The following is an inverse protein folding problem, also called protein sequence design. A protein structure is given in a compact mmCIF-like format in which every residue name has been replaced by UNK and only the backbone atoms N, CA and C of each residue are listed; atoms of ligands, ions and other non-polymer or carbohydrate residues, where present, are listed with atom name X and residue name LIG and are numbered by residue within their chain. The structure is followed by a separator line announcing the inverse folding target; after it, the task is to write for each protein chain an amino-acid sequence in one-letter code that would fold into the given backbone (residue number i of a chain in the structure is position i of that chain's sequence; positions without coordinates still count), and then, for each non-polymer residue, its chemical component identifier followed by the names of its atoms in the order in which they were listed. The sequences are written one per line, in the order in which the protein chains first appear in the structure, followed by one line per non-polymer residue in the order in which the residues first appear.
data_IF_950873678783
#
_entry.id   IF_950873678783
#
_cell.length_a   1.000
_cell.length_b   1.000
_cell.length_c   1.000
_cell.angle_alpha   90.00
_cell.angle_beta   90.00
_cell.angle_gamma   90.00
#
_symmetry.space_group_name_H-M   'P 1'
#
loop_
_entity.id
_entity.type
_entity.pdbx_description
1 polymer ?
#
# COMPACT_ATOMS: atom_id res chain seq x y z
N UNK A 1 -10.09 -2.59 18.82
CA UNK A 1 -9.83 -2.28 17.28
C UNK A 1 -8.45 -1.94 17.94
N UNK A 2 -7.64 -2.58 17.23
CA UNK A 2 -5.88 -2.58 17.88
C UNK A 2 -4.93 -3.54 16.43
N UNK A 3 -5.36 -4.16 15.38
CA UNK A 3 -4.56 -5.12 14.49
C UNK A 3 -4.02 -4.39 13.68
N UNK A 4 -5.01 -3.32 12.62
CA UNK A 4 -4.96 -2.57 11.65
C UNK A 4 -3.41 -1.57 12.03
N UNK A 5 -3.50 -1.03 13.26
CA UNK A 5 -2.57 -0.07 13.73
C UNK A 5 -0.83 -1.18 14.42
N UNK A 6 -1.28 -1.90 14.24
CA UNK A 6 0.30 -2.65 14.00
C UNK A 6 1.16 -2.78 12.83
N UNK A 7 0.43 -3.01 12.19
CA UNK A 7 0.51 -3.49 10.22
C UNK A 7 1.04 -2.29 9.67
N UNK A 8 0.09 -0.84 9.80
CA UNK A 8 0.98 0.70 9.12
C UNK A 8 2.17 0.78 8.64
N UNK A 9 2.86 0.68 10.31
CA UNK A 9 4.18 1.12 10.79
C UNK A 9 5.25 -0.44 10.67
N UNK A 10 4.60 -1.56 11.19
CA UNK A 10 5.76 -2.47 11.38
C UNK A 10 6.23 -3.68 10.17
N UNK A 11 5.71 -4.55 10.36
CA UNK A 11 6.08 -6.27 9.84
C UNK A 11 4.90 -5.81 9.45
N UNK A 12 4.56 -7.03 7.71
CA UNK A 12 3.35 -7.07 7.83
C UNK A 12 2.51 -7.79 8.18
N UNK A 13 1.32 -8.36 8.38
CA UNK A 13 0.45 -9.59 8.90
C UNK A 13 1.51 -10.46 8.26
N UNK A 14 1.20 -11.50 9.73
CA UNK A 14 2.05 -12.76 10.00
C UNK A 14 1.29 -13.92 10.95
N UNK A 15 1.57 -15.13 10.16
CA UNK A 15 1.01 -16.04 10.85
C UNK A 15 1.93 -16.22 12.26
N UNK A 16 2.95 -16.11 12.45
CA UNK A 16 3.98 -15.83 13.90
C UNK A 16 3.31 -14.85 14.91
N UNK A 17 2.28 -13.69 14.18
CA UNK A 17 1.06 -13.18 15.07
C UNK A 17 -0.11 -13.88 16.07
N UNK A 18 -0.04 -14.01 16.85
CA UNK A 18 -1.15 -15.39 17.46
C UNK A 18 -2.28 -14.43 16.94
N UNK A 19 -2.72 -13.66 17.74
CA UNK A 19 -3.91 -12.39 17.15
C UNK A 19 -4.45 -12.32 15.64
N UNK A 20 -3.12 -12.62 14.56
CA UNK A 20 -3.69 -13.10 13.23
C UNK A 20 -3.61 -14.43 13.26
N UNK A 21 -3.12 -15.76 13.58
CA UNK A 21 -3.25 -16.61 13.13
C UNK A 21 -4.49 -17.15 13.62
N UNK A 22 -4.89 -16.31 14.60
CA UNK A 22 -6.34 -16.93 15.22
C UNK A 22 -7.52 -16.46 14.80
N UNK A 23 -7.46 -15.26 13.44
CA UNK A 23 -8.42 -14.84 12.66
C UNK A 23 -9.10 -16.46 11.60
N UNK A 24 -10.58 -16.12 11.49
CA UNK A 24 -10.52 -16.96 10.01
C UNK A 24 -9.84 -16.58 8.83
N UNK A 25 -9.67 -17.56 7.94
CA UNK A 25 -9.09 -16.94 6.44
C UNK A 25 -9.51 -16.06 5.59
N UNK A 26 -10.45 -15.66 5.72
CA UNK A 26 -11.27 -14.81 5.24
C UNK A 26 -10.97 -14.11 5.69
N UNK A 27 -11.29 -13.70 7.20
CA UNK A 27 -10.69 -12.29 8.09
C UNK A 27 -9.38 -12.04 7.76
N UNK A 28 -8.40 -12.79 7.60
CA UNK A 28 -6.77 -12.92 7.36
C UNK A 28 -6.79 -11.97 6.34
N UNK A 29 -7.11 -12.62 5.27
CA UNK A 29 -7.47 -12.07 3.87
C UNK A 29 -7.76 -10.36 3.54
N UNK A 30 -9.12 -10.12 4.47
CA UNK A 30 -9.32 -8.72 4.72
C UNK A 30 -8.16 -8.06 5.39
N UNK A 31 -7.56 -8.26 6.61
CA UNK A 31 -6.61 -7.54 7.50
C UNK A 31 -5.35 -7.27 6.41
N UNK A 32 -4.97 -8.40 5.95
CA UNK A 32 -4.17 -7.96 4.68
C UNK A 32 -4.28 -6.86 3.93
N UNK A 33 -5.45 -7.11 3.05
CA UNK A 33 -5.39 -6.06 2.27
C UNK A 33 -5.78 -4.62 2.66
N UNK A 34 -6.43 -4.59 4.00
CA UNK A 34 -6.51 -3.10 4.34
C UNK A 34 -4.86 -2.82 4.69
N UNK A 35 -4.06 -3.45 5.19
CA UNK A 35 -2.79 -3.35 6.17
C UNK A 35 -2.30 -2.45 4.53
N UNK A 36 -2.28 -3.62 3.52
CA UNK A 36 -1.35 -3.20 2.51
C UNK A 36 -2.10 -1.88 1.67
N UNK A 37 -3.29 -1.15 1.86
CA UNK A 37 -3.65 0.08 1.62
C UNK A 37 -3.20 0.87 2.19
N UNK A 38 -2.86 0.93 3.41
CA UNK A 38 -2.47 2.03 4.54
C UNK A 38 -1.29 2.03 4.35
N UNK A 39 0.11 0.85 3.95
CA UNK A 39 0.91 1.02 3.91
C UNK A 39 1.88 1.86 2.79
N UNK A 40 0.50 1.80 1.83
CA UNK A 40 0.75 2.36 0.33
C UNK A 40 0.64 3.97 0.43
N UNK A 41 -0.48 4.03 1.50
CA UNK A 41 -1.18 5.42 1.32
C UNK A 41 -0.37 6.17 2.89
N UNK A 42 0.51 5.41 3.69
CA UNK A 42 1.91 5.86 4.61
C UNK A 42 3.08 5.92 4.10
N UNK A 43 3.21 5.42 2.76
CA UNK A 43 4.46 5.50 1.84
C UNK A 43 4.64 7.00 0.77
N UNK A 44 3.12 7.54 0.41
CA UNK A 44 2.37 8.47 -0.49
C UNK A 44 2.52 9.52 0.56
N UNK A 45 2.29 9.84 2.17
CA UNK A 45 2.45 10.81 2.86
C UNK A 45 3.97 10.62 3.40
N UNK A 46 4.86 10.46 2.64
CA UNK A 46 6.65 10.30 4.09
C UNK A 46 6.42 11.01 4.23
N UNK A 47 6.90 12.76 3.73
CA UNK A 47 7.51 14.06 4.14
C UNK A 47 6.09 14.72 4.48
N UNK A 48 4.96 14.01 4.59
CA UNK A 48 3.72 14.97 5.13
C UNK A 48 3.58 16.52 4.88
N UNK A 49 3.77 16.69 3.43
CA UNK A 49 3.72 17.90 2.68
C UNK A 49 2.53 17.79 2.05
N UNK A 50 1.50 16.69 1.71
CA UNK A 50 0.31 16.55 1.20
C UNK A 50 0.38 17.15 -0.46
N UNK A 51 1.53 16.72 -0.87
CA UNK A 51 1.63 16.31 -2.38
C UNK A 51 1.50 15.35 -3.46
N UNK A 52 0.85 14.18 -2.51
CA UNK A 52 -0.10 13.79 -3.10
C UNK A 52 -1.71 13.92 -2.89
N UNK A 53 -2.65 14.38 -4.33
CA UNK A 53 -3.93 14.70 -4.35
C UNK A 53 -4.62 13.34 -4.23
N UNK A 54 -4.57 12.36 -5.33
CA UNK A 54 -5.05 11.40 -5.58
C UNK A 54 -3.98 10.36 -6.33
N UNK A 55 -4.43 9.01 -5.27
CA UNK A 55 -4.25 7.77 -6.22
C UNK A 55 -5.31 7.09 -6.78
N UNK A 56 -5.40 6.27 -8.22
CA UNK A 56 -5.93 5.68 -8.78
C UNK A 56 -5.32 4.34 -9.07
N UNK A 57 -6.08 3.03 -9.09
CA UNK A 57 -5.39 1.85 -9.25
C UNK A 57 -6.21 1.45 -10.68
N UNK A 58 -5.53 1.13 -12.12
CA UNK A 58 -6.43 1.25 -13.21
C UNK A 58 -5.61 -0.19 -13.75
N UNK A 59 -6.51 -0.83 -13.92
CA UNK A 59 -6.17 -2.54 -14.39
C UNK A 59 -6.19 -2.31 -15.87
N UNK A 60 -5.60 -2.91 -17.02
CA UNK A 60 -5.64 -2.16 -18.53
C UNK A 60 -5.41 -3.71 -18.93
N UNK A 61 -5.89 -4.30 -19.21
CA UNK A 61 -5.95 -6.12 -19.68
C UNK A 61 -5.30 -6.77 -18.26
N UNK A 62 -3.87 -7.14 -18.63
CA UNK A 62 -3.04 -7.41 -18.02
C UNK A 62 -2.19 -6.79 -16.91
N UNK A 63 -2.01 -5.72 -17.59
CA UNK A 63 -1.27 -4.22 -16.50
C UNK A 63 -1.94 -3.93 -15.57
N UNK A 64 -1.29 -3.55 -14.69
CA UNK A 64 -2.09 -2.69 -13.58
C UNK A 64 -0.59 -1.33 -13.08
N UNK A 65 -1.26 -0.56 -13.18
CA UNK A 65 -0.68 1.06 -13.46
C UNK A 65 -1.46 1.58 -11.85
N UNK A 66 -0.71 1.98 -11.19
CA UNK A 66 -1.26 2.92 -9.88
C UNK A 66 -0.84 4.80 -10.51
N UNK A 67 -1.26 4.78 -11.04
CA UNK A 67 -1.34 6.69 -10.70
C UNK A 67 -1.56 7.62 -10.02
N UNK A 68 -0.29 8.18 -9.95
CA UNK A 68 -0.14 9.17 -8.48
C UNK A 68 -0.39 10.55 -8.91
N UNK A 69 -1.83 11.47 -8.61
CA UNK A 69 -1.59 12.51 -8.93
C UNK A 69 -0.85 13.49 -7.71
N UNK A 70 -0.03 14.31 -8.25
CA UNK A 70 0.75 15.02 -7.31
C UNK A 70 1.70 16.27 -8.08
N UNK A 71 1.76 17.19 -6.71
CA UNK A 71 2.85 18.08 -6.85
C UNK A 71 3.92 18.22 -6.77
N UNK A 72 4.93 19.05 -7.28
CA UNK A 72 6.70 19.00 -6.42
C UNK A 72 7.14 17.27 -6.98
N UNK A 73 8.08 17.68 -6.03
CA UNK A 73 9.42 16.18 -6.25
C UNK A 73 9.17 15.03 -5.34
N UNK A 74 8.60 13.84 -5.99
CA UNK A 74 7.37 12.79 -4.96
C UNK A 74 9.13 11.69 -4.90
N UNK A 75 10.51 11.62 -5.00
CA UNK A 75 11.36 11.10 -4.90
C UNK A 75 11.17 10.36 -3.19
N UNK A 76 10.84 10.99 -2.18
CA UNK A 76 11.32 10.13 -1.02
C UNK A 76 9.79 9.44 -1.05
N UNK A 77 8.31 9.65 -1.26
CA UNK A 77 7.38 8.88 -1.55
C UNK A 77 7.57 8.06 -1.92
N UNK A 78 7.79 8.05 -3.72
CA UNK A 78 8.08 6.98 -4.75
C UNK A 78 9.49 5.87 -4.42
N UNK A 79 10.84 6.29 -3.55
CA UNK A 79 11.71 5.59 -2.39
C UNK A 79 11.00 4.60 -1.55
N UNK A 80 9.61 5.27 -0.93
CA UNK A 80 9.25 4.79 0.37
C UNK A 80 8.13 3.43 -0.61
N UNK A 81 7.45 4.07 -1.20
CA UNK A 81 6.71 2.96 -2.27
C UNK A 81 7.19 1.40 -2.55
N UNK A 82 8.23 1.82 -3.24
CA UNK A 82 9.01 0.56 -3.55
C UNK A 82 9.50 -0.47 -2.52
N UNK A 83 9.19 0.35 -0.97
CA UNK A 83 9.44 -0.68 -0.25
C UNK A 83 8.19 -1.13 0.89
N UNK A 84 7.08 -0.10 1.10
CA UNK A 84 6.04 -0.65 2.05
C UNK A 84 4.99 -0.96 0.58
N UNK A 85 4.59 -0.76 -0.16
CA UNK A 85 4.17 -1.32 -1.56
C UNK A 85 4.08 -2.23 -1.39
N UNK A 86 4.94 -2.99 -1.77
CA UNK A 86 5.26 -4.93 -1.61
C UNK A 86 4.69 -5.58 -1.62
N UNK A 87 3.44 -5.40 -0.06
CA UNK A 87 2.53 -5.88 0.33
C UNK A 87 1.41 -6.16 -0.47
N UNK A 88 1.23 -4.37 -1.04
CA UNK A 88 -0.12 -4.78 -2.10
C UNK A 88 0.44 -5.11 -3.53
N UNK A 89 1.48 -4.89 -3.98
CA UNK A 89 1.95 -5.73 -5.66
C UNK A 89 1.76 -7.08 -5.52
N UNK A 90 1.99 -7.99 -4.12
CA UNK A 90 2.32 -9.21 -3.69
C UNK A 90 0.45 -9.84 -4.00
N UNK A 91 -0.21 -9.31 -3.35
CA UNK A 91 -1.61 -9.48 -3.07
C UNK A 91 -2.14 -9.50 -4.35
N UNK A 92 -1.54 -8.23 -5.10
CA UNK A 92 -2.15 -8.61 -6.42
C UNK A 92 -1.79 -9.56 -7.67
N UNK A 93 -0.77 -10.14 -7.68
CA UNK A 93 -0.02 -11.42 -7.96
C UNK A 93 -0.18 -10.95 -9.39
N UNK A 94 0.28 -9.64 -9.50
CA UNK A 94 1.14 -8.57 -10.63
C UNK A 94 1.99 -7.11 -10.86
N UNK A 95 2.61 -7.28 -11.78
CA UNK A 95 3.61 -5.77 -11.76
C UNK A 95 2.89 -5.24 -11.98
N UNK A 96 3.09 -3.99 -10.82
CA UNK A 96 2.15 -2.80 -10.79
C UNK A 96 3.25 -1.61 -11.32
N UNK A 97 3.12 -1.12 -12.46
CA UNK A 97 3.68 0.53 -12.76
C UNK A 97 3.43 1.29 -11.74
N UNK A 98 4.19 2.18 -11.37
CA UNK A 98 3.93 4.00 -11.04
C UNK A 98 4.01 4.59 -11.59
N UNK A 99 3.23 5.16 -12.33
CA UNK A 99 2.91 6.34 -12.83
C UNK A 99 2.95 7.71 -12.02
N UNK A 100 3.61 8.81 -12.45
CA UNK A 100 3.04 10.40 -11.65
C UNK A 100 2.26 11.86 -12.29
N UNK A 101 1.92 11.81 -12.61
CA UNK A 101 0.89 12.66 -13.13
C UNK A 101 0.13 13.78 -12.25
N UNK A 102 0.83 15.47 -12.82
CA UNK A 102 0.29 16.77 -12.58
C UNK A 102 -0.87 16.80 -12.63
N UNK A 103 -1.57 17.66 -11.82
CA UNK A 103 -3.22 17.34 -11.69
C UNK A 103 -3.49 18.60 -12.49
#
# INVERSE_FOLDING_TARGET
MSQIVRYHRGKPPSMTHEAYAQLKPWTQHVVEKLAAIIRVADALDRTRRQSVRLVRLVADGDDLTLRVTATGDLKPELESLKDKGRLLFRLLDREVAVVVEEP
#
